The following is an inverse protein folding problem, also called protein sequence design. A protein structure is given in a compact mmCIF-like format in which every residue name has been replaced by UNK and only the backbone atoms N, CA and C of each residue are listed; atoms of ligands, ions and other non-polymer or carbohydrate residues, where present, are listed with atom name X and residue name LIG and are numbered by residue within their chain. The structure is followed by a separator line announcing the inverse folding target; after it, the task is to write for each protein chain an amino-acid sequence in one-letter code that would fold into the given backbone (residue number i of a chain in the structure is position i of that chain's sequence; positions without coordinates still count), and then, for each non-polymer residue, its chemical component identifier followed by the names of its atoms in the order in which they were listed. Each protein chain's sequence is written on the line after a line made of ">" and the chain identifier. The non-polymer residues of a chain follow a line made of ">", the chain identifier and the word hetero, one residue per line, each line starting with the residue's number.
data_IF_499037417147
#
_entry.id   IF_499037417147
#
_cell.length_a   1.000
_cell.length_b   1.000
_cell.length_c   1.000
_cell.angle_alpha   90.00
_cell.angle_beta   90.00
_cell.angle_gamma   90.00
#
_symmetry.space_group_name_H-M   'P 1'
#
loop_
_entity.id
_entity.type
_entity.pdbx_description
1 polymer ?
#
# COMPACT_ATOMS: atom_id res chain seq x y z
N UNK A 1 30.13 16.63 -20.15
CA UNK A 1 30.43 14.95 -20.39
C UNK A 1 30.35 14.49 -19.20
N UNK A 2 28.99 14.33 -18.49
CA UNK A 2 28.39 13.62 -17.15
C UNK A 2 30.16 12.36 -16.53
N UNK A 3 30.95 12.85 -15.69
CA UNK A 3 32.38 11.50 -15.22
C UNK A 3 31.26 10.58 -14.59
N UNK A 4 31.11 9.76 -15.20
CA UNK A 4 30.51 8.41 -14.99
C UNK A 4 32.12 7.75 -13.72
N UNK A 5 32.01 7.48 -12.67
CA UNK A 5 32.79 6.82 -11.52
C UNK A 5 32.08 5.27 -11.36
N UNK A 6 32.80 4.51 -11.18
CA UNK A 6 32.77 3.12 -10.49
C UNK A 6 32.20 3.33 -8.86
N UNK A 7 31.34 2.38 -9.03
CA UNK A 7 30.34 2.87 -7.34
C UNK A 7 31.44 2.06 -6.73
N UNK A 8 32.47 0.99 -6.87
CA UNK A 8 33.20 0.17 -6.05
C UNK A 8 34.26 1.20 -4.90
N UNK A 9 34.96 2.15 -5.85
CA UNK A 9 35.66 2.93 -5.09
C UNK A 9 35.21 3.92 -4.73
N UNK A 10 33.71 3.57 -3.97
CA UNK A 10 33.12 4.67 -3.36
C UNK A 10 32.50 3.94 -1.72
N UNK A 11 32.38 2.71 -1.88
CA UNK A 11 31.70 1.82 -0.76
C UNK A 11 33.08 0.88 -0.31
N UNK A 12 32.34 0.31 0.67
CA UNK A 12 33.06 -0.85 0.95
C UNK A 12 32.09 -2.15 2.17
N UNK A 13 32.38 -3.41 1.68
CA UNK A 13 31.41 -4.06 2.58
C UNK A 13 32.29 -3.84 3.83
N UNK A 14 30.86 -4.27 5.01
CA UNK A 14 30.85 -4.40 6.75
C UNK A 14 30.24 -5.43 7.05
N UNK A 15 30.92 -6.19 7.53
CA UNK A 15 30.55 -7.23 8.38
C UNK A 15 30.88 -7.73 9.57
N UNK A 16 29.91 -7.00 10.18
CA UNK A 16 29.65 -6.80 11.79
C UNK A 16 28.66 -8.15 12.60
N UNK A 17 29.01 -8.58 13.00
CA UNK A 17 28.24 -9.92 13.86
C UNK A 17 27.83 -9.74 15.04
N UNK A 18 26.61 -10.14 15.56
CA UNK A 18 25.69 -9.83 16.81
C UNK A 18 26.15 -10.81 17.95
N UNK A 19 27.73 -11.22 17.38
CA UNK A 19 28.22 -12.13 18.73
C UNK A 19 27.90 -12.01 20.02
N UNK A 20 27.65 -11.22 20.28
CA UNK A 20 27.59 -10.69 22.02
C UNK A 20 25.73 -10.59 22.29
N UNK A 21 24.89 -10.76 21.22
CA UNK A 21 23.54 -10.63 21.55
C UNK A 21 22.71 -9.51 21.91
N UNK A 22 23.71 -8.51 21.79
CA UNK A 22 23.25 -6.93 22.34
C UNK A 22 21.90 -6.62 21.67
N UNK A 23 22.09 -6.47 20.15
CA UNK A 23 20.92 -6.22 19.32
C UNK A 23 19.99 -7.29 19.10
N UNK A 24 18.64 -6.66 19.89
CA UNK A 24 17.57 -7.05 19.21
C UNK A 24 16.01 -6.99 18.69
N UNK A 25 16.65 -5.42 17.90
CA UNK A 25 15.55 -4.72 16.68
C UNK A 25 16.15 -6.16 15.61
N UNK A 26 15.29 -7.06 15.02
CA UNK A 26 15.43 -7.71 13.66
C UNK A 26 14.35 -6.91 13.17
N UNK A 27 15.31 -6.61 11.89
CA UNK A 27 14.56 -6.05 10.50
C UNK A 27 14.72 -7.31 9.14
N UNK A 28 14.38 -6.76 8.45
CA UNK A 28 14.29 -7.74 6.98
C UNK A 28 14.21 -6.27 5.50
N UNK A 29 14.47 -7.44 4.38
CA UNK A 29 14.59 -6.06 3.35
C UNK A 29 13.03 -6.25 2.61
N UNK A 30 12.05 -5.34 2.26
CA UNK A 30 11.20 -5.30 1.19
C UNK A 30 11.65 -4.73 -0.59
N UNK A 31 11.20 -5.46 -1.47
CA UNK A 31 11.49 -4.78 -2.69
C UNK A 31 10.76 -3.42 -3.07
N UNK A 32 9.93 -3.29 -1.75
CA UNK A 32 9.98 -1.52 -2.14
C UNK A 32 10.97 -0.64 -1.59
N UNK A 33 12.95 -1.32 -1.38
CA UNK A 33 13.73 -1.05 -1.11
C UNK A 33 14.04 -0.03 0.37
N UNK A 34 13.14 -0.67 1.39
CA UNK A 34 12.88 -0.35 2.92
C UNK A 34 13.30 -1.42 3.69
N UNK A 35 13.61 -0.67 4.73
CA UNK A 35 13.85 -1.45 5.84
C UNK A 35 12.27 -2.21 6.60
N UNK A 36 12.29 -3.24 6.81
CA UNK A 36 10.23 -3.21 7.70
C UNK A 36 10.85 -4.32 9.12
N UNK A 37 10.14 -4.54 9.91
CA UNK A 37 10.00 -5.44 10.49
C UNK A 37 10.13 -7.01 10.36
N UNK A 38 10.85 -7.39 10.16
CA UNK A 38 10.83 -9.10 10.19
C UNK A 38 9.81 -10.32 10.27
N UNK A 39 9.13 -10.50 9.40
CA UNK A 39 8.10 -11.39 9.50
C UNK A 39 8.69 -12.92 9.57
N UNK A 40 9.90 -13.20 9.49
CA UNK A 40 10.39 -14.32 9.98
C UNK A 40 10.39 -15.56 11.09
N UNK A 41 9.73 -16.23 11.25
CA UNK A 41 10.28 -17.12 12.37
C UNK A 41 11.87 -17.42 12.31
N UNK A 42 11.29 -16.95 13.80
CA UNK A 42 13.07 -17.07 14.36
C UNK A 42 13.10 -17.99 15.38
N UNK A 43 12.08 -18.86 15.80
CA UNK A 43 11.98 -19.77 16.99
C UNK A 43 13.36 -20.99 16.35
N UNK A 44 14.19 -21.52 17.67
CA UNK A 44 15.37 -21.94 17.27
C UNK A 44 16.69 -21.44 16.48
N UNK A 45 16.23 -20.11 15.75
CA UNK A 45 17.45 -19.52 15.11
C UNK A 45 18.42 -18.84 16.24
N UNK A 46 19.91 -19.28 15.73
CA UNK A 46 20.58 -18.85 16.46
C UNK A 46 20.94 -17.10 16.12
N UNK A 47 20.92 -15.73 16.79
CA UNK A 47 20.98 -14.41 16.13
C UNK A 47 22.33 -13.85 16.60
N UNK A 48 23.13 -14.68 16.90
CA UNK A 48 24.69 -14.40 16.88
C UNK A 48 25.16 -14.24 16.32
N UNK A 49 25.22 -15.04 14.88
CA UNK A 49 25.05 -15.20 13.38
C UNK A 49 25.19 -14.02 12.60
N UNK A 50 23.61 -13.07 12.96
CA UNK A 50 23.28 -11.86 12.45
C UNK A 50 24.12 -11.27 12.11
N UNK A 51 24.17 -10.09 11.28
CA UNK A 51 24.86 -8.90 10.73
C UNK A 51 23.22 -7.66 11.72
N UNK A 52 24.73 -6.70 11.74
CA UNK A 52 24.48 -5.63 12.35
C UNK A 52 24.29 -4.78 11.48
N UNK A 53 23.46 -3.95 11.42
CA UNK A 53 23.47 -2.42 10.85
C UNK A 53 23.19 -1.61 11.22
N UNK A 54 23.77 -0.29 10.72
CA UNK A 54 23.73 1.04 11.78
C UNK A 54 23.26 2.05 10.97
N UNK A 55 22.90 3.27 11.72
CA UNK A 55 22.71 4.62 10.59
C UNK A 55 23.37 4.39 9.45
N UNK A 56 22.80 5.05 8.06
CA UNK A 56 23.40 5.51 6.87
C UNK A 56 24.28 4.52 6.46
N UNK A 57 24.10 2.65 6.89
CA UNK A 57 24.31 1.68 6.26
C UNK A 57 23.37 1.21 5.33
N UNK A 58 23.92 0.68 4.17
CA UNK A 58 23.06 -0.40 3.03
C UNK A 58 22.90 -1.26 3.49
N UNK A 59 21.94 -2.29 3.39
CA UNK A 59 22.08 -3.69 3.15
C UNK A 59 20.90 -4.07 1.85
N UNK A 60 21.88 -5.07 1.03
CA UNK A 60 20.78 -5.74 -0.23
C UNK A 60 20.87 -6.97 0.26
N UNK A 61 19.79 -7.76 -0.76
CA UNK A 61 20.18 -8.97 -0.76
C UNK A 61 20.76 -9.80 -2.21
N UNK A 62 21.55 -10.26 -2.19
CA UNK A 62 22.22 -10.82 -3.35
C UNK A 62 21.18 -11.63 -4.45
N UNK A 63 20.56 -12.48 -4.04
CA UNK A 63 19.74 -13.23 -4.83
C UNK A 63 18.83 -12.66 -5.25
N UNK A 64 18.37 -12.92 -6.32
CA UNK A 64 17.32 -11.72 -6.75
C UNK A 64 16.04 -12.83 -7.46
N UNK A 65 16.61 -14.25 -7.67
CA UNK A 65 15.61 -14.96 -8.30
C UNK A 65 13.95 -15.00 -7.75
N UNK A 66 13.97 -14.33 -6.81
CA UNK A 66 12.51 -14.21 -6.12
C UNK A 66 11.98 -13.05 -5.70
N UNK A 67 12.41 -12.32 -6.44
CA UNK A 67 11.96 -10.70 -6.29
C UNK A 67 11.73 -10.26 -7.43
N UNK A 68 11.44 -10.82 -8.90
CA UNK A 68 10.81 -10.41 -9.93
C UNK A 68 11.95 -9.20 -10.74
N UNK A 69 11.41 -8.20 -10.72
CA UNK A 69 12.61 -7.47 -11.85
C UNK A 69 12.72 -6.44 -11.12
N UNK A 70 13.03 -6.75 -9.62
CA UNK A 70 13.32 -5.41 -8.67
C UNK A 70 14.60 -6.50 -7.90
N UNK A 71 15.86 -5.22 -7.48
CA UNK A 71 16.63 -5.99 -6.52
C UNK A 71 16.35 -5.04 -4.90
N UNK A 72 16.25 -6.04 -4.03
CA UNK A 72 15.77 -5.39 -2.75
C UNK A 72 17.31 -4.94 -2.28
N UNK A 73 17.26 -3.78 -2.15
CA UNK A 73 18.33 -2.84 -1.41
C UNK A 73 17.86 -1.86 -0.85
N UNK A 74 18.48 -1.37 0.83
CA UNK A 74 17.97 -0.20 1.15
C UNK A 74 18.86 0.14 1.89
N UNK A 75 18.74 1.47 2.29
CA UNK A 75 19.49 2.33 3.44
C UNK A 75 18.79 2.52 4.56
N UNK A 76 19.66 2.27 5.65
CA UNK A 76 19.28 2.10 6.90
C UNK A 76 19.30 3.71 7.68
N UNK A 77 17.97 4.24 7.88
CA UNK A 77 17.78 5.50 8.76
C UNK A 77 17.35 5.56 9.99
N UNK A 78 17.59 4.06 10.49
CA UNK A 78 17.05 4.46 11.90
C UNK A 78 17.90 4.67 13.06
N UNK A 79 18.09 5.30 14.08
CA UNK A 79 18.62 6.05 15.24
C UNK A 79 19.71 4.70 15.85
N UNK A 80 18.92 3.78 16.09
CA UNK A 80 19.40 2.76 17.41
C UNK A 80 20.20 1.65 15.77
N UNK A 81 20.74 0.45 16.30
CA UNK A 81 21.12 -0.46 15.11
C UNK A 81 20.15 -1.73 15.11
N UNK A 82 20.12 -2.46 14.03
CA UNK A 82 19.39 -3.59 14.02
C UNK A 82 20.10 -4.53 13.54
N UNK A 83 19.76 -5.91 13.93
CA UNK A 83 19.85 -6.83 12.95
C UNK A 83 19.53 -7.10 12.10
N UNK A 84 19.97 -7.96 10.86
CA UNK A 84 19.38 -8.67 9.45
C UNK A 84 19.85 -9.82 9.26
N UNK A 85 19.09 -10.79 8.77
CA UNK A 85 20.06 -12.09 7.99
C UNK A 85 21.08 -11.99 7.71
N UNK A 86 22.20 -12.88 8.04
CA UNK A 86 23.87 -13.08 7.65
C UNK A 86 23.68 -13.34 6.36
N UNK A 87 22.66 -13.48 5.51
CA UNK A 87 22.76 -13.68 4.18
C UNK A 87 22.17 -12.44 3.22
N UNK A 88 22.13 -11.50 3.67
CA UNK A 88 22.07 -9.77 3.08
C UNK A 88 23.41 -9.32 3.32
N UNK A 89 24.19 -8.85 2.50
CA UNK A 89 25.15 -7.80 2.09
C UNK A 89 25.10 -6.40 2.72
N UNK A 90 26.15 -6.34 4.27
CA UNK A 90 26.00 -4.56 4.53
C UNK A 90 27.17 -4.06 3.49
N UNK A 91 27.21 -2.59 3.71
CA UNK A 91 27.95 -1.69 2.77
C UNK A 91 27.93 -0.60 3.65
N UNK A 92 28.89 0.27 3.40
CA UNK A 92 29.05 1.64 3.77
C UNK A 92 29.56 2.47 3.15
N UNK A 93 29.47 4.19 2.65
CA UNK A 93 30.10 4.40 1.75
C UNK A 93 31.12 5.30 2.79
N UNK A 94 32.99 4.82 2.15
CA UNK A 94 33.67 5.32 2.43
C UNK A 94 33.89 6.96 3.06
N UNK A 95 33.65 7.67 2.08
CA UNK A 95 33.50 9.58 2.34
C UNK A 95 31.95 10.11 2.30
N UNK A 96 31.75 9.97 3.14
CA UNK A 96 30.16 10.72 2.62
C UNK A 96 30.21 12.31 2.19
N UNK A 97 31.48 12.80 2.12
CA UNK A 97 32.19 14.31 1.63
C UNK A 97 32.57 14.23 0.00
N UNK A 98 32.60 12.78 -0.43
CA UNK A 98 32.74 12.70 -1.59
C UNK A 98 31.19 11.85 -1.97
N UNK A 99 30.41 11.44 -1.64
CA UNK A 99 29.37 10.41 -2.11
C UNK A 99 28.18 10.10 -0.95
N UNK A 100 27.57 10.61 -1.11
CA UNK A 100 26.10 11.08 -0.18
C UNK A 100 25.32 9.52 -0.27
N UNK A 101 24.87 8.99 1.29
CA UNK A 101 24.79 7.65 0.96
C UNK A 101 22.85 7.74 0.66
N UNK A 102 22.14 9.34 0.61
CA UNK A 102 20.76 9.61 0.53
C UNK A 102 20.73 9.85 -1.10
N UNK A 103 21.65 10.24 -2.11
CA UNK A 103 22.31 10.22 -3.28
C UNK A 103 22.50 9.09 -4.11
N UNK A 104 22.83 8.25 -3.31
CA UNK A 104 23.06 6.83 -3.56
C UNK A 104 21.65 5.91 -3.95
N UNK A 105 21.09 6.20 -2.56
CA UNK A 105 19.51 5.60 -2.37
C UNK A 105 18.75 5.72 -3.67
N UNK A 106 19.17 6.86 -3.90
CA UNK A 106 18.07 7.54 -5.33
C UNK A 106 18.66 6.84 -6.24
N UNK A 107 19.99 6.84 -6.45
CA UNK A 107 20.37 5.80 -7.73
C UNK A 107 19.76 4.53 -8.15
N UNK A 108 19.97 3.80 -6.97
CA UNK A 108 19.37 2.69 -5.98
C UNK A 108 17.67 2.46 -7.36
N UNK A 109 17.04 3.25 -6.61
CA UNK A 109 15.40 3.55 -6.59
C UNK A 109 14.82 3.57 -8.34
N UNK A 110 16.13 3.87 -8.97
CA UNK A 110 16.10 3.69 -10.49
C UNK A 110 15.43 2.79 -11.16
N UNK A 111 14.28 2.61 -11.73
CA UNK A 111 13.95 1.07 -12.63
C UNK A 111 15.31 0.87 -13.34
N UNK A 112 15.93 1.53 -13.84
CA UNK A 112 17.45 1.25 -14.71
C UNK A 112 18.73 0.60 -14.10
N UNK A 113 18.40 1.02 -12.63
CA UNK A 113 19.31 0.23 -11.74
C UNK A 113 18.83 -1.11 -11.35
N UNK A 114 17.37 -1.26 -11.38
CA UNK A 114 17.00 -2.91 -11.24
C UNK A 114 16.61 -3.70 -12.88
N UNK A 115 16.65 -3.27 -13.99
CA UNK A 115 17.30 -3.46 -14.99
C UNK A 115 18.42 -4.08 -14.80
N UNK A 116 19.40 -3.50 -14.81
CA UNK A 116 21.10 -3.22 -14.83
C UNK A 116 21.14 -4.62 -13.72
N UNK A 117 20.13 -4.68 -12.82
CA UNK A 117 20.92 -5.68 -11.81
C UNK A 117 20.61 -6.71 -12.00
N UNK A 118 19.47 -7.10 -12.53
CA UNK A 118 18.53 -8.20 -12.97
C UNK A 118 19.50 -8.83 -14.39
N UNK A 119 20.01 -7.94 -15.47
CA UNK A 119 21.07 -8.48 -16.45
C UNK A 119 22.12 -8.73 -15.66
N UNK A 120 22.91 -8.32 -14.51
CA UNK A 120 24.34 -8.67 -14.01
C UNK A 120 24.59 -9.68 -12.94
N UNK A 121 22.77 -10.69 -13.09
CA UNK A 121 22.41 -11.18 -11.96
C UNK A 121 23.15 -12.94 -12.90
N UNK A 122 23.30 -13.58 -12.12
CA UNK A 122 23.99 -14.84 -12.82
C UNK A 122 24.03 -16.34 -12.00
N UNK A 123 23.24 -17.12 -12.26
CA UNK A 123 23.42 -18.84 -11.87
C UNK A 123 22.06 -19.23 -12.40
N UNK A 124 22.54 -20.97 -12.76
CA UNK A 124 21.74 -21.66 -13.09
C UNK A 124 20.54 -22.10 -12.13
N UNK A 125 20.67 -21.68 -11.26
CA UNK A 125 19.61 -22.52 -9.88
C UNK A 125 19.12 -20.93 -9.11
N UNK A 126 20.00 -20.41 -8.69
CA UNK A 126 19.75 -19.52 -7.45
C UNK A 126 20.62 -17.77 -8.72
N UNK A 127 19.85 -16.84 -9.67
CA UNK A 127 20.17 -15.86 -10.14
C UNK A 127 21.08 -14.91 -8.80
N UNK A 128 22.23 -14.72 -9.07
CA UNK A 128 22.83 -13.96 -7.86
C UNK A 128 23.53 -12.34 -8.54
N UNK A 129 23.20 -11.22 -7.63
CA UNK A 129 23.69 -10.05 -8.35
C UNK A 129 24.80 -9.66 -6.89
N UNK A 130 25.95 -10.41 -7.34
CA UNK A 130 27.31 -10.39 -6.27
C UNK A 130 28.13 -9.08 -5.77
N UNK A 131 28.35 -8.84 -5.27
CA UNK A 131 29.43 -7.62 -4.70
C UNK A 131 29.96 -6.70 -5.47
N UNK A 132 30.56 -7.89 -6.86
CA UNK A 132 31.83 -7.09 -7.38
C UNK A 132 30.77 -6.75 -8.77
N UNK A 133 29.40 -7.57 -8.84
CA UNK A 133 28.99 -6.26 -9.98
C UNK A 133 28.32 -5.32 -9.46
N UNK A 134 28.46 -5.12 -8.16
CA UNK A 134 27.56 -4.08 -7.69
C UNK A 134 28.70 -2.86 -7.55
N UNK A 135 29.70 -3.73 -7.46
CA UNK A 135 30.67 -2.50 -7.42
C UNK A 135 31.45 -1.87 -8.95
N UNK A 136 30.72 -2.74 -9.96
CA UNK A 136 31.20 -2.51 -11.56
C UNK A 136 30.00 -1.29 -11.74
N UNK A 137 28.96 -1.01 -11.25
CA UNK A 137 28.09 -0.16 -11.34
C UNK A 137 28.33 1.47 -11.25
N UNK A 138 28.09 2.03 -13.03
CA UNK A 138 29.30 3.22 -13.00
C UNK A 138 28.09 4.37 -12.70
N UNK A 139 27.89 5.17 -12.16
CA UNK A 139 26.94 6.39 -11.84
C UNK A 139 28.19 7.57 -11.68
N UNK A 140 26.96 8.97 -12.40
CA UNK A 140 27.74 9.86 -11.86
C UNK A 140 27.81 10.41 -10.66
N UNK A 141 28.62 11.10 -10.44
CA UNK A 141 29.06 11.55 -8.98
C UNK A 141 29.34 12.98 -8.92
N UNK A 142 28.29 13.82 -9.22
CA UNK A 142 28.54 15.48 -8.88
C UNK A 142 28.91 15.93 -7.31
N UNK A 143 29.30 17.15 -7.62
CA UNK A 143 29.82 18.05 -6.77
C UNK A 143 28.69 17.63 -5.37
N UNK A 144 29.31 17.36 -4.21
CA UNK A 144 28.55 16.84 -2.87
C UNK A 144 27.63 18.57 -2.72
N UNK A 145 27.22 19.39 -3.03
CA UNK A 145 27.00 20.34 -2.52
C UNK A 145 25.48 20.05 -3.52
N UNK A 146 25.76 19.41 -5.01
CA UNK A 146 24.57 19.41 -5.82
C UNK A 146 24.38 17.96 -5.95
N UNK A 147 24.83 16.73 -4.95
CA UNK A 147 23.72 15.88 -4.63
C UNK A 147 22.99 15.98 -3.37
N UNK A 148 23.25 17.07 -2.63
CA UNK A 148 22.78 17.35 -1.49
C UNK A 148 21.25 18.15 -2.18
N UNK A 149 21.44 19.09 -3.06
CA UNK A 149 19.92 19.75 -3.50
C UNK A 149 19.50 18.47 -3.87
N UNK A 150 19.77 17.65 -4.64
CA UNK A 150 19.24 16.47 -5.59
C UNK A 150 18.32 15.96 -4.27
N UNK A 151 19.01 15.64 -3.57
CA UNK A 151 18.35 15.05 -2.14
C UNK A 151 17.34 15.98 -1.58
N UNK A 152 16.92 16.98 -1.35
CA UNK A 152 16.80 17.34 -0.64
C UNK A 152 15.60 18.01 -1.86
N UNK A 153 15.12 18.76 -2.83
CA UNK A 153 14.12 18.12 -3.77
C UNK A 153 13.62 17.01 -3.73
N UNK A 154 14.45 15.94 -3.55
CA UNK A 154 13.52 14.24 -3.69
C UNK A 154 12.93 14.71 -2.28
N UNK A 155 13.63 14.43 -1.30
CA UNK A 155 13.03 14.35 -0.13
C UNK A 155 11.53 15.07 0.45
N UNK A 156 11.91 16.58 -0.03
CA UNK A 156 10.44 17.40 -0.04
C UNK A 156 9.40 16.83 -0.49
N UNK A 157 9.19 16.44 -1.90
CA UNK A 157 8.27 15.64 -2.45
C UNK A 157 8.11 14.65 -2.17
N UNK A 158 8.93 13.66 -1.12
CA UNK A 158 8.78 12.34 -0.21
C UNK A 158 8.00 12.86 1.00
N UNK A 159 7.74 13.66 1.83
CA UNK A 159 7.33 14.47 2.63
C UNK A 159 6.00 14.79 2.60
N UNK A 160 5.97 15.60 1.86
CA UNK A 160 4.82 15.75 0.79
C UNK A 160 3.73 14.84 0.79
N UNK A 161 4.18 13.81 0.02
CA UNK A 161 3.46 12.47 -0.04
C UNK A 161 2.93 11.66 1.32
N UNK A 162 3.73 11.67 2.52
CA UNK A 162 3.98 10.87 3.43
C UNK A 162 2.62 12.51 4.38
N UNK A 163 2.69 13.59 4.30
CA UNK A 163 1.83 13.91 5.25
C UNK A 163 0.50 14.10 4.66
N UNK A 164 0.35 13.88 3.18
CA UNK A 164 -0.58 13.98 2.65
C UNK A 164 -1.67 12.74 2.51
N UNK A 165 -0.87 11.17 2.93
CA UNK A 165 -0.98 10.24 3.23
C UNK A 165 -1.92 10.19 5.01
N UNK A 166 -1.22 10.69 5.92
CA UNK A 166 -1.62 11.00 7.42
C UNK A 166 -2.89 11.56 7.32
N UNK A 167 -3.41 12.55 6.27
CA UNK A 167 -4.12 13.45 6.03
C UNK A 167 -5.00 12.78 5.34
N UNK A 168 -5.30 11.92 4.48
CA UNK A 168 -5.98 11.07 4.06
C UNK A 168 -6.31 9.85 4.90
N UNK A 169 -5.64 9.51 6.32
CA UNK A 169 -5.90 8.58 7.08
C UNK A 169 -6.85 9.40 8.21
N UNK A 170 -6.48 10.49 8.48
CA UNK A 170 -7.30 11.32 9.55
C UNK A 170 -8.89 11.73 9.14
N UNK A 171 -8.63 12.23 7.42
CA UNK A 171 -10.15 12.53 7.30
C UNK A 171 -10.80 10.74 6.88
N UNK A 172 -10.31 9.75 6.52
CA UNK A 172 -11.15 8.68 7.37
C UNK A 172 -11.66 8.53 8.73
N UNK A 173 -10.76 8.20 9.71
CA UNK A 173 -10.89 8.71 10.90
C UNK A 173 -12.08 9.31 11.53
N UNK A 174 -12.16 10.50 10.93
CA UNK A 174 -12.66 11.74 11.16
C UNK A 174 -14.14 11.62 11.10
N UNK A 175 -14.89 10.99 9.49
CA UNK A 175 -15.71 10.60 9.25
C UNK A 175 -16.26 9.44 9.88
N UNK A 176 -15.46 8.14 10.39
CA UNK A 176 -16.19 6.87 11.04
C UNK A 176 -16.39 7.62 12.23
N UNK A 177 -15.95 8.60 13.17
CA UNK A 177 -15.72 9.14 14.18
C UNK A 177 -17.22 9.96 14.48
N UNK A 178 -17.40 10.94 13.10
CA UNK A 178 -18.72 11.73 12.76
C UNK A 178 -20.20 10.60 12.68
N UNK A 179 -19.84 9.60 12.01
CA UNK A 179 -20.69 8.38 12.20
C UNK A 179 -21.33 7.89 13.54
N UNK A 180 -20.31 7.40 14.28
CA UNK A 180 -20.28 7.22 15.50
C UNK A 180 -21.11 8.00 16.43
N UNK A 181 -20.88 9.05 16.60
CA UNK A 181 -21.36 10.53 16.91
C UNK A 181 -22.70 10.98 17.06
N UNK A 182 -23.14 10.51 15.44
CA UNK A 182 -24.35 10.74 14.91
C UNK A 182 -25.65 9.61 15.33
N UNK A 183 -24.98 8.67 14.91
CA UNK A 183 -25.61 6.70 14.95
C UNK A 183 -25.49 6.17 15.81
N UNK A 184 -24.42 6.39 16.74
CA UNK A 184 -24.60 5.09 17.63
C UNK A 184 -24.13 5.55 19.06
N UNK A 185 -23.07 6.56 19.41
CA UNK A 185 -23.79 7.17 20.66
C UNK A 185 -24.46 8.01 21.22
N UNK A 186 -25.06 7.64 22.39
CA UNK A 186 -26.16 7.69 23.11
C UNK A 186 -27.46 7.02 22.05
N UNK A 187 -27.82 6.39 21.11
CA UNK A 187 -28.84 5.82 20.44
C UNK A 187 -29.33 4.90 21.36
N UNK A 188 -30.38 4.79 21.96
CA UNK A 188 -30.94 3.28 22.16
C UNK A 188 -31.44 2.69 21.35
N UNK A 189 -31.00 1.38 20.97
CA UNK A 189 -31.94 0.66 20.30
C UNK A 189 -33.34 -0.01 20.65
N UNK A 190 -33.50 0.18 21.90
CA UNK A 190 -35.18 -0.16 22.59
C UNK A 190 -35.95 1.00 22.38
N UNK A 191 -35.50 2.51 22.44
CA UNK A 191 -36.10 3.50 22.21
C UNK A 191 -35.38 4.48 21.26
N UNK A 192 -35.49 4.34 19.69
CA UNK A 192 -34.95 4.67 18.99
C UNK A 192 -35.64 7.05 18.83
N UNK A 193 -34.94 7.39 18.75
CA UNK A 193 -34.85 9.02 18.56
C UNK A 193 -36.49 8.88 17.71
N UNK A 194 -37.20 10.29 17.58
CA UNK A 194 -38.56 10.53 16.54
C UNK A 194 -38.02 10.40 15.61
N UNK A 195 -38.66 9.88 14.65
CA UNK A 195 -38.43 9.59 12.91
C UNK A 195 -37.92 8.52 13.07
N UNK A 196 -36.68 7.90 13.42
CA UNK A 196 -35.96 6.74 13.29
C UNK A 196 -36.70 5.10 13.75
N UNK A 197 -36.39 4.41 12.86
CA UNK A 197 -36.85 3.13 12.93
C UNK A 197 -35.95 2.10 12.57
N UNK A 198 -36.00 0.42 12.68
CA UNK A 198 -35.44 -0.35 12.60
C UNK A 198 -36.08 -0.78 11.29
N UNK A 199 -35.50 -1.49 10.42
CA UNK A 199 -36.44 -2.08 9.10
C UNK A 199 -35.14 -3.00 8.49
N UNK A 200 -35.26 -3.37 6.99
CA UNK A 200 -34.50 -4.20 6.86
C UNK A 200 -33.18 -3.60 5.30
N UNK A 201 -32.66 -4.03 4.99
CA UNK A 201 -31.53 -3.65 4.16
C UNK A 201 -32.15 -3.48 2.87
N UNK A 202 -33.06 -4.57 2.54
CA UNK A 202 -33.56 -4.33 1.69
C UNK A 202 -34.88 -3.33 0.60
N UNK A 203 -35.74 -2.61 2.03
CA UNK A 203 -36.32 -1.88 2.03
C UNK A 203 -35.46 -0.39 1.59
N UNK A 204 -34.33 -0.19 1.93
CA UNK A 204 -33.99 1.10 1.60
C UNK A 204 -32.43 0.86 0.23
N UNK A 205 -32.40 -0.47 -0.03
CA UNK A 205 -31.30 -0.84 -0.87
C UNK A 205 -31.71 -2.25 -2.31
N UNK A 206 -30.68 -1.96 -3.58
CA UNK A 206 -31.06 -3.04 -4.15
C UNK A 206 -29.39 -3.52 -4.58
N UNK A 207 -29.51 -4.72 -4.82
CA UNK A 207 -28.65 -5.38 -4.78
C UNK A 207 -28.02 -6.25 -5.96
N UNK A 208 -27.02 -6.67 -6.21
CA UNK A 208 -26.77 -7.03 -7.90
C UNK A 208 -25.23 -7.78 -7.40
N UNK A 209 -25.15 -9.35 -8.42
CA UNK A 209 -24.07 -9.83 -8.13
C UNK A 209 -23.32 -9.19 -9.34
N UNK A 210 -21.62 -9.04 -8.75
CA UNK A 210 -20.76 -8.37 -9.90
C UNK A 210 -20.71 -9.76 -10.97
N UNK A 211 -19.82 -9.86 -11.72
CA UNK A 211 -19.79 -10.59 -13.05
C UNK A 211 -18.54 -11.32 -13.36
N UNK A 212 -18.14 -12.55 -13.78
CA UNK A 212 -17.09 -12.78 -14.14
C UNK A 212 -16.47 -11.84 -15.31
N UNK A 213 -15.23 -11.47 -15.77
CA UNK A 213 -15.01 -11.21 -16.25
C UNK A 213 -14.09 -12.16 -17.22
N UNK A 214 -14.47 -12.02 -18.75
CA UNK A 214 -14.10 -12.64 -19.74
C UNK A 214 -12.53 -12.61 -19.85
N UNK A 215 -11.57 -13.86 -20.23
CA UNK A 215 -10.03 -14.13 -20.11
C UNK A 215 -9.47 -13.45 -21.18
N UNK A 216 -10.21 -13.34 -21.79
CA UNK A 216 -9.80 -12.19 -23.53
C UNK A 216 -10.46 -10.62 -23.56
N UNK A 217 -11.44 -10.60 -22.46
CA UNK A 217 -11.42 -9.38 -22.58
C UNK A 217 -10.37 -8.71 -21.33
N UNK A 218 -9.32 -9.01 -21.16
CA UNK A 218 -8.65 -8.55 -20.00
C UNK A 218 -7.30 -8.18 -20.61
N UNK A 219 -6.78 -7.04 -20.61
CA UNK A 219 -5.54 -6.37 -20.87
C UNK A 219 -5.04 -4.76 -19.59
N UNK A 220 -3.89 -5.33 -19.52
CA UNK A 220 -3.05 -4.06 -19.06
C UNK A 220 -3.11 -2.46 -19.42
N UNK A 221 -3.93 -2.64 -20.87
CA UNK A 221 -4.00 -1.52 -21.88
C UNK A 221 -5.14 -0.54 -21.31
N UNK A 222 -6.27 -1.22 -20.78
CA UNK A 222 -7.84 -0.99 -20.47
C UNK A 222 -7.95 0.00 -19.55
N UNK A 223 -9.16 0.53 -19.83
CA UNK A 223 -8.98 1.59 -18.78
C UNK A 223 -9.92 1.35 -17.56
N UNK A 224 -10.73 0.07 -17.28
CA UNK A 224 -11.60 0.22 -16.59
C UNK A 224 -10.84 -0.88 -15.44
N UNK A 225 -10.90 -0.92 -14.05
CA UNK A 225 -10.52 -1.96 -13.11
C UNK A 225 -11.37 -3.08 -13.18
N UNK A 226 -10.74 -4.25 -13.06
CA UNK A 226 -11.75 -4.83 -12.51
C UNK A 226 -11.50 -5.08 -11.14
N UNK A 227 -12.77 -4.90 -10.15
CA UNK A 227 -12.49 -4.48 -8.66
C UNK A 227 -12.93 -6.23 -8.02
N UNK A 228 -12.66 -6.61 -7.02
CA UNK A 228 -12.85 -7.81 -6.34
C UNK A 228 -13.70 -7.70 -5.39
N UNK A 229 -13.92 -6.40 -4.72
CA UNK A 229 -13.93 -5.73 -3.29
C UNK A 229 -12.63 -5.69 -2.35
N UNK A 230 -11.72 -6.44 -2.53
CA UNK A 230 -10.55 -6.26 -1.87
C UNK A 230 -9.37 -5.54 -3.05
N UNK A 231 -9.08 -5.93 -4.34
CA UNK A 231 -7.78 -5.58 -4.79
C UNK A 231 -8.63 -5.34 -6.27
N UNK A 232 -7.71 -4.57 -7.27
CA UNK A 232 -7.63 -4.54 -8.72
C UNK A 232 -6.77 -5.90 -9.38
N UNK A 233 -7.53 -6.56 -9.77
CA UNK A 233 -7.11 -7.96 -10.52
C UNK A 233 -6.68 -7.86 -12.05
N UNK A 234 -6.83 -6.64 -12.41
CA UNK A 234 -6.69 -6.44 -13.98
C UNK A 234 -7.50 -5.70 -14.13
N UNK A 235 -7.30 -5.33 -15.45
CA UNK A 235 -8.27 -4.28 -16.23
C UNK A 235 -8.87 -4.64 -17.41
N UNK A 236 -10.27 -4.15 -17.86
CA UNK A 236 -10.81 -4.57 -18.57
C UNK A 236 -11.43 -3.02 -19.59
N UNK A 237 -12.15 -3.51 -20.82
CA UNK A 237 -12.41 -2.41 -21.59
C UNK A 237 -14.67 -1.67 -21.61
N UNK A 238 -14.67 -2.63 -19.79
CA UNK A 238 -15.97 -2.04 -20.13
C UNK A 238 -16.15 -1.78 -18.44
N UNK A 239 -17.17 -1.08 -17.86
CA UNK A 239 -17.15 -1.14 -16.09
C UNK A 239 -18.88 -1.75 -16.41
N UNK A 240 -19.15 -2.37 -14.83
CA UNK A 240 -20.25 -2.32 -14.87
C UNK A 240 -21.26 -1.22 -13.19
N UNK A 241 -20.05 -0.66 -13.04
CA UNK A 241 -20.35 0.47 -12.46
C UNK A 241 -19.69 2.11 -12.08
N UNK A 242 -20.45 2.49 -12.61
CA UNK A 242 -20.50 3.97 -13.14
C UNK A 242 -19.48 4.88 -11.92
N UNK A 243 -20.79 4.68 -10.73
CA UNK A 243 -20.19 5.55 -9.83
C UNK A 243 -19.72 4.82 -8.05
N UNK A 244 -18.93 5.25 -7.77
CA UNK A 244 -18.34 4.86 -6.21
C UNK A 244 -19.44 4.16 -5.71
N UNK A 245 -19.45 2.62 -5.66
CA UNK A 245 -20.98 1.70 -5.13
C UNK A 245 -20.24 1.13 -3.47
N UNK A 246 -20.94 1.11 -2.47
CA UNK A 246 -21.11 -0.20 -1.65
C UNK A 246 -21.23 -1.10 -2.00
N UNK A 247 -19.89 -2.30 -1.79
CA UNK A 247 -19.83 -3.57 -1.95
C UNK A 247 -19.57 -4.24 -0.92
N UNK A 248 -20.43 -5.61 -1.05
CA UNK A 248 -19.98 -6.53 0.24
C UNK A 248 -19.32 -7.50 -0.28
N UNK A 249 -18.07 -8.23 0.60
CA UNK A 249 -17.50 -9.27 -0.44
C UNK A 249 -18.07 -10.35 -0.34
N UNK A 250 -18.74 -11.51 -1.22
CA UNK A 250 -19.08 -12.31 -1.23
C UNK A 250 -19.17 -13.70 -0.99
N UNK A 251 -17.35 -13.65 -1.35
CA UNK A 251 -16.49 -15.02 -1.75
C UNK A 251 -15.29 -14.67 -1.80
N UNK A 252 -14.22 -15.84 -0.90
CA UNK A 252 -13.12 -15.53 -1.04
C UNK A 252 -12.10 -15.37 0.57
N UNK A 253 -11.05 -16.14 0.62
CA UNK A 253 -10.64 -17.06 2.17
C UNK A 253 -10.19 -15.43 2.81
N UNK A 254 -9.82 -14.50 1.96
CA UNK A 254 -9.43 -13.33 2.26
C UNK A 254 -10.33 -12.10 3.19
N UNK A 255 -11.65 -11.82 2.85
CA UNK A 255 -12.40 -10.93 3.14
C UNK A 255 -14.11 -11.15 2.57
N UNK A 256 -14.49 -12.32 2.72
CA UNK A 256 -15.91 -12.18 2.51
C UNK A 256 -16.59 -12.03 3.92
N UNK A 257 -17.55 -10.87 3.98
CA UNK A 257 -18.12 -9.85 4.44
C UNK A 257 -17.89 -8.24 4.60
N UNK A 258 -16.57 -8.58 4.42
CA UNK A 258 -15.87 -7.17 4.64
C UNK A 258 -16.86 -6.30 3.47
N UNK A 259 -17.14 -4.58 3.66
CA UNK A 259 -17.67 -3.82 3.34
C UNK A 259 -16.40 -2.94 2.72
N UNK A 260 -16.79 -2.20 1.63
CA UNK A 260 -15.62 -1.23 0.92
C UNK A 260 -16.22 -0.80 0.03
N UNK A 261 -15.83 0.38 -1.04
CA UNK A 261 -16.44 1.50 -1.27
C UNK A 261 -15.57 0.73 -2.60
N UNK A 262 -16.60 0.82 -3.90
CA UNK A 262 -15.69 0.20 -5.14
C UNK A 262 -15.02 1.91 -5.95
N UNK A 263 -13.90 1.68 -6.86
CA UNK A 263 -13.56 2.69 -7.33
C UNK A 263 -14.60 3.07 -8.56
N UNK A 264 -14.29 4.69 -9.14
CA UNK A 264 -15.29 5.01 -9.94
C UNK A 264 -15.34 4.35 -11.33
N UNK A 265 -16.35 3.82 -12.03
CA UNK A 265 -16.10 3.47 -13.34
C UNK A 265 -15.09 2.02 -13.09
N UNK A 266 -15.25 0.89 -12.32
CA UNK A 266 -15.06 -0.72 -12.40
C UNK A 266 -16.07 -1.20 -12.97
N UNK A 267 -14.91 -2.73 -13.20
CA UNK A 267 -15.94 -3.65 -13.57
C UNK A 267 -16.03 -4.50 -12.46
N UNK A 268 -17.22 -4.45 -11.44
CA UNK A 268 -17.02 -5.93 -9.82
C UNK A 268 -17.24 -6.50 -10.49
N UNK A 269 -15.89 -8.10 -10.03
CA UNK A 269 -16.31 -9.43 -10.31
C UNK A 269 -16.84 -10.16 -9.29
N UNK A 270 -17.37 -11.12 -9.59
CA UNK A 270 -18.74 -12.17 -9.51
C UNK A 270 -17.78 -12.88 -8.03
N UNK A 271 -17.19 -11.74 -7.28
CA UNK A 271 -16.15 -12.00 -5.88
C UNK A 271 -17.44 -11.56 -5.06
N UNK A 272 -17.94 -10.23 -5.52
CA UNK A 272 -18.57 -9.49 -4.64
C UNK A 272 -20.03 -8.67 -5.06
N UNK A 273 -21.18 -8.49 -4.04
CA UNK A 273 -22.21 -7.62 -4.29
C UNK A 273 -22.12 -6.36 -4.39
N UNK A 274 -22.59 -6.02 -4.89
CA UNK A 274 -22.97 -4.21 -5.15
C UNK A 274 -24.12 -3.87 -4.33
N UNK A 275 -24.22 -2.82 -3.39
CA UNK A 275 -25.32 -2.07 -2.37
C UNK A 275 -26.04 -0.83 -3.21
N UNK A 276 -27.03 -0.80 -3.89
CA UNK A 276 -27.09 0.34 -4.36
C UNK A 276 -28.29 1.23 -3.47
N UNK A 277 -27.94 2.18 -2.89
CA UNK A 277 -28.90 3.25 -2.10
C UNK A 277 -29.92 3.36 -2.96
N UNK A 278 -31.39 3.26 -2.62
CA UNK A 278 -32.55 3.90 -3.14
C UNK A 278 -33.27 5.22 -3.01
N UNK A 279 -32.25 5.85 -2.28
CA UNK A 279 -31.99 7.45 -2.21
C UNK A 279 -30.24 7.63 -2.13
N UNK A 280 -29.88 8.21 -2.77
CA UNK A 280 -28.61 8.72 -3.26
C UNK A 280 -27.71 9.28 -1.87
N UNK A 281 -28.64 9.68 -1.44
CA UNK A 281 -28.20 10.64 -0.19
C UNK A 281 -28.06 10.06 1.13
N UNK A 282 -28.76 8.82 0.98
CA UNK A 282 -28.55 7.55 2.24
C UNK A 282 -26.91 7.21 1.89
N UNK A 283 -26.38 6.77 0.88
CA UNK A 283 -24.97 6.06 0.43
C UNK A 283 -23.93 6.19 1.76
N UNK A 284 -23.45 7.16 2.44
CA UNK A 284 -22.62 7.98 2.99
C UNK A 284 -23.07 7.04 4.10
N UNK A 285 -24.36 7.64 4.58
CA UNK A 285 -25.13 6.71 5.75
C UNK A 285 -24.95 5.47 5.76
N UNK A 286 -24.83 4.41 5.00
CA UNK A 286 -25.45 3.11 4.65
C UNK A 286 -24.08 2.68 4.65
N UNK A 287 -23.33 3.13 4.10
CA UNK A 287 -21.83 2.74 4.07
C UNK A 287 -21.06 2.68 5.65
N UNK A 288 -20.77 3.42 6.67
CA UNK A 288 -20.66 3.69 7.81
C UNK A 288 -21.11 3.06 8.35
N UNK A 289 -22.29 2.62 8.44
CA UNK A 289 -23.32 1.86 8.99
C UNK A 289 -22.83 0.20 8.63
N UNK A 290 -22.68 0.13 8.04
CA UNK A 290 -22.53 -1.19 7.40
C UNK A 290 -21.06 -1.68 7.39
N UNK A 291 -19.90 -0.70 7.74
CA UNK A 291 -18.29 -0.79 8.48
C UNK A 291 -18.78 -1.21 9.71
N UNK A 292 -19.50 -0.69 11.08
CA UNK A 292 -19.43 -0.55 11.99
C UNK A 292 -20.46 -2.15 12.40
N UNK A 293 -20.99 -2.32 11.68
CA UNK A 293 -22.21 -3.66 12.10
C UNK A 293 -21.65 -4.76 11.43
N UNK A 294 -21.70 -6.17 12.19
CA UNK A 294 -21.18 -7.62 12.32
C UNK A 294 -21.93 -8.36 11.09
N UNK A 295 -21.03 -7.76 9.68
CA UNK A 295 -21.86 -8.36 8.18
C UNK A 295 -21.04 -9.59 8.30
N UNK A 296 -20.09 -9.98 8.85
CA UNK A 296 -19.45 -11.09 9.28
C UNK A 296 -20.50 -12.39 9.44
N UNK A 297 -21.56 -12.08 10.15
CA UNK A 297 -22.76 -12.83 10.64
C UNK A 297 -23.41 -13.54 9.59
N UNK A 298 -23.26 -12.65 8.69
CA UNK A 298 -24.01 -12.61 7.03
C UNK A 298 -23.29 -14.30 6.21
N UNK A 299 -22.35 -15.00 6.94
CA UNK A 299 -21.85 -16.00 6.18
C UNK A 299 -22.36 -16.75 6.50
N UNK A 300 -22.92 -17.87 4.98
CA UNK A 300 -23.04 -19.30 5.27
C UNK A 300 -22.49 -20.22 4.34
N UNK A 301 -23.04 -21.39 4.76
CA UNK A 301 -21.69 -22.68 3.91
C UNK A 301 -20.73 -22.73 5.00
N UNK A 302 -20.48 -24.38 5.16
CA UNK A 302 -19.29 -25.15 6.09
C UNK A 302 -17.68 -25.44 5.40
N UNK A 303 -17.99 -25.07 4.18
CA UNK A 303 -16.71 -25.70 3.25
C UNK A 303 -15.95 -24.93 3.17
N UNK A 304 -17.00 -23.20 2.49
CA UNK A 304 -16.99 -22.19 2.10
C UNK A 304 -17.47 -21.41 2.42
N UNK A 305 -16.90 -20.41 3.45
CA UNK A 305 -17.97 -19.18 3.62
C UNK A 305 -18.36 -18.14 2.51
N UNK A 306 -19.60 -18.03 2.04
CA UNK A 306 -20.25 -17.10 1.13
C UNK A 306 -21.27 -16.47 1.83
N UNK A 307 -21.38 -14.98 1.17
CA UNK A 307 -22.64 -14.33 0.99
C UNK A 307 -23.47 -14.18 -0.05
N UNK A 308 -25.20 -14.78 -0.17
CA UNK A 308 -25.86 -14.08 -1.13
C UNK A 308 -26.54 -13.12 -1.05
N UNK A 309 -27.33 -12.46 -2.09
CA UNK A 309 -28.43 -11.59 -1.90
C UNK A 309 -29.27 -11.84 -0.95
N UNK A 310 -29.82 -12.88 -0.46
CA UNK A 310 -30.64 -13.54 -0.18
C UNK A 310 -30.12 -13.22 1.87
N UNK A 311 -29.05 -13.34 2.34
CA UNK A 311 -28.17 -12.85 3.53
C UNK A 311 -28.33 -11.84 3.55
N UNK A 312 -28.32 -10.91 2.62
CA UNK A 312 -27.97 -9.59 2.92
C UNK A 312 -29.28 -8.15 2.70
N UNK A 313 -30.54 -9.16 2.16
CA UNK A 313 -31.32 -8.40 1.78
C UNK A 313 -32.33 -8.25 3.31
N UNK A 314 -32.33 -9.03 4.09
CA UNK A 314 -33.17 -9.27 5.35
C UNK A 314 -31.83 -8.57 6.46
N UNK A 315 -31.02 -8.30 6.23
CA UNK A 315 -29.92 -7.68 7.49
C UNK A 315 -30.47 -6.58 7.86
N UNK A 316 -30.87 -6.46 9.34
CA UNK A 316 -31.47 -5.37 10.18
C UNK A 316 -30.43 -3.98 9.94
N UNK A 317 -30.93 -2.93 9.49
CA UNK A 317 -31.07 -1.98 9.64
C UNK A 317 -31.22 -0.42 10.64
N UNK A 318 -30.57 0.50 11.09
CA UNK A 318 -31.41 1.40 11.68
C UNK A 318 -32.12 2.43 10.60
N UNK A 319 -33.01 3.01 10.36
CA UNK A 319 -33.06 3.82 9.31
C UNK A 319 -33.42 5.25 10.31
N UNK A 320 -32.34 5.65 10.08
CA UNK A 320 -32.35 7.81 10.53
C UNK A 320 -33.75 8.50 10.08
N UNK A 321 -34.08 9.48 10.48
CA UNK A 321 -34.79 10.35 10.09
C UNK A 321 -34.06 11.04 8.68
N UNK A 322 -34.51 11.48 7.86
CA UNK A 322 -33.90 11.83 6.55
C UNK A 322 -32.96 12.98 6.43
N UNK A 323 -33.41 14.50 7.23
CA UNK A 323 -32.71 15.29 7.17
C UNK A 323 -31.25 14.63 8.54
N UNK A 324 -31.08 13.87 8.88
CA UNK A 324 -29.60 13.51 9.84
C UNK A 324 -29.18 13.00 8.72
N UNK A 325 -29.48 12.09 8.29
CA UNK A 325 -28.41 11.42 6.96
C UNK A 325 -28.07 12.28 5.69
N UNK A 326 -29.18 13.11 5.11
CA UNK A 326 -28.69 14.08 4.52
C UNK A 326 -27.07 15.46 5.27
N UNK A 327 -27.40 15.87 6.36
CA UNK A 327 -26.47 16.62 6.98
C UNK A 327 -25.07 15.68 6.94
N UNK A 328 -25.08 14.56 7.85
CA UNK A 328 -24.08 13.31 7.75
C UNK A 328 -23.20 13.61 6.09
N UNK A 329 -24.05 13.31 5.17
CA UNK A 329 -23.76 12.52 3.69
C UNK A 329 -23.04 14.36 3.70
N UNK A 330 -23.48 15.61 3.57
CA UNK A 330 -22.58 16.95 3.23
C UNK A 330 -21.46 17.13 4.04
N UNK A 331 -21.45 16.81 5.28
CA UNK A 331 -20.20 16.90 6.40
C UNK A 331 -18.88 15.81 4.77
N UNK A 332 -19.31 14.64 4.98
CA UNK A 332 -18.98 13.21 4.77
C UNK A 332 -18.49 13.44 3.19
N UNK A 333 -19.06 13.90 2.39
CA UNK A 333 -18.32 14.53 0.91
C UNK A 333 -17.24 15.55 1.58
N UNK A 334 -17.58 16.76 1.67
CA UNK A 334 -16.53 17.39 2.06
C UNK A 334 -15.09 17.05 2.19
N UNK A 335 -15.14 15.67 3.06
CA UNK A 335 -14.05 15.31 3.85
C UNK A 335 -13.66 14.10 2.36
N UNK A 336 -14.14 13.24 2.11
CA UNK A 336 -14.53 12.99 0.44
C UNK A 336 -13.74 13.52 -0.73
N UNK A 337 -14.51 14.55 -0.71
CA UNK A 337 -13.35 15.47 -1.62
C UNK A 337 -12.01 15.75 -1.26
N UNK A 338 -11.78 16.48 -0.08
CA UNK A 338 -10.30 16.64 0.31
C UNK A 338 -9.80 15.21 0.34
N UNK A 339 -10.07 13.81 0.28
CA UNK A 339 -9.12 12.75 0.64
C UNK A 339 -8.73 12.71 -1.45
N UNK A 340 -9.57 12.66 -2.13
CA UNK A 340 -9.42 12.81 -4.02
C UNK A 340 -8.50 13.71 -4.20
N UNK A 341 -8.76 14.87 -3.40
CA UNK A 341 -8.04 16.35 -4.10
C UNK A 341 -5.90 15.80 -3.34
N UNK A 342 -6.33 14.87 -2.40
CA UNK A 342 -4.55 14.83 -1.49
C UNK A 342 -4.05 13.33 -3.09
N UNK A 343 -5.16 12.55 -3.03
CA UNK A 343 -4.82 11.32 -3.68
C UNK A 343 -4.15 12.01 -5.03
N UNK A 344 -5.07 12.75 -6.26
CA UNK A 344 -4.48 13.04 -6.80
C UNK A 344 -3.22 14.03 -6.91
N UNK A 345 -2.94 14.81 -5.58
CA UNK A 345 -1.88 15.53 -5.43
C UNK A 345 -0.80 14.53 -5.26
N UNK A 346 -0.51 13.65 -4.64
CA UNK A 346 0.27 11.93 -4.35
C UNK A 346 0.56 11.78 -5.81
N UNK A 347 -0.26 11.47 -6.78
CA UNK A 347 0.02 10.93 -7.85
C UNK A 347 1.58 11.93 -8.71
N UNK A 348 0.30 12.82 -9.38
CA UNK A 348 1.71 13.74 -9.45
C UNK A 348 3.30 14.28 -8.81
N UNK A 349 3.07 14.27 -7.52
CA UNK A 349 4.24 14.47 -7.04
C UNK A 349 5.24 12.84 -6.91
N UNK A 350 4.26 11.98 -7.36
CA UNK A 350 5.06 10.51 -7.72
C UNK A 350 5.46 10.61 -9.31
N UNK A 351 4.91 11.17 -9.86
CA UNK A 351 5.52 11.36 -11.47
C UNK A 351 6.63 12.70 -11.36
N UNK A 352 6.98 13.47 -10.65
CA UNK A 352 7.89 14.23 -10.63
C UNK A 352 9.13 13.40 -9.85
N UNK A 353 8.64 13.19 -8.74
CA UNK A 353 9.98 11.91 -8.40
C UNK A 353 10.63 10.83 -9.33
N UNK A 354 9.90 10.77 -9.87
CA UNK A 354 10.22 9.69 -11.70
C UNK A 354 11.14 10.73 -12.12
N UNK A 355 10.53 11.73 -12.24
CA UNK A 355 11.38 12.55 -13.05
C UNK A 355 12.71 12.92 -12.88
N UNK A 356 12.91 13.64 -11.20
CA UNK A 356 13.98 14.01 -10.24
C UNK A 356 14.86 12.83 -10.67
N UNK A 357 14.44 11.08 -10.78
CA UNK A 357 15.13 9.98 -10.74
C UNK A 357 15.90 9.87 -12.06
N UNK A 358 15.23 9.98 -13.31
CA UNK A 358 15.01 9.87 -14.46
C UNK A 358 16.51 10.74 -14.63
N UNK A 359 16.28 11.97 -14.57
CA UNK A 359 17.43 13.33 -14.35
C UNK A 359 18.70 12.78 -13.59
N UNK A 360 19.47 12.27 -13.01
CA UNK A 360 20.33 11.71 -12.41
C UNK A 360 20.91 10.98 -13.61
N UNK A 361 20.48 9.85 -14.77
CA UNK A 361 20.96 9.55 -15.57
C UNK A 361 21.49 9.73 -16.82
N UNK A 362 21.28 11.34 -16.46
CA UNK A 362 20.97 12.25 -18.17
C UNK A 362 22.20 13.24 -17.85
#
# INVERSE_FOLDING_TARGET
>A
MKNYQRLGDYIREVNVRNSELKVTNLLGLSIEKKFIPSIANTIGTDMSVYKIVRSMQFAYVPVTSRNGDKITIALYKGDDSAIISQAYTIFDVNDKEALSPEYLMMWFRRPEFDRYARFHSHGSAREVFDWDELCNVMLPIPSIARQREIVEEYETLSRRIRLNEQMIARLEETAQALYRKMFVDGIDKENLPEGWRLGRLGEIATFKYGKMADKHSKSDKFPYPIFSGYAVTGYTSEYTLKEPTIVIIARGDAGTGRICMSPKECFLSNLAISIETKEPLMKNYLYYHMLESDTMSLRSGSAQAQITINNVEPFEVMIPERIVYVDFSDKVNTLYNNTILYKQENEKLTELQSLLLARMGK
#
